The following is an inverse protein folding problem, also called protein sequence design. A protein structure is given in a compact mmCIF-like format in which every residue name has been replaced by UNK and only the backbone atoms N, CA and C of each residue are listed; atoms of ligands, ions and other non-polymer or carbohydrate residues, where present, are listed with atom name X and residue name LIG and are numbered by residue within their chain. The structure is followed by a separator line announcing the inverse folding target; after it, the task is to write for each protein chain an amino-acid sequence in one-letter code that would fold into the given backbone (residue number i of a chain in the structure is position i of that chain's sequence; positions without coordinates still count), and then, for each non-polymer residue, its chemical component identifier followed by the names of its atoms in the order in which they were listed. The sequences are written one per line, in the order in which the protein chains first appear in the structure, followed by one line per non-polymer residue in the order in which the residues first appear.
data_IF_157935597064
#
_entry.id   IF_157935597064
#
_cell.length_a   1.000
_cell.length_b   1.000
_cell.length_c   1.000
_cell.angle_alpha   90.00
_cell.angle_beta   90.00
_cell.angle_gamma   90.00
#
_symmetry.space_group_name_H-M   'P 1'
#
loop_
_entity.id
_entity.type
_entity.pdbx_description
1 polymer ?
#
# COMPACT_ATOMS: atom_id res chain seq x y z
N UNK A 1 13.96 -3.32 -3.62
CA UNK A 1 12.95 -3.00 -2.64
C UNK A 1 13.27 -3.05 -1.69
N UNK A 2 12.99 -2.23 -0.79
CA UNK A 2 13.20 -2.19 0.63
C UNK A 2 12.44 -2.07 1.61
N UNK A 3 12.80 -2.39 2.72
CA UNK A 3 12.50 -3.29 3.78
C UNK A 3 12.56 -3.13 5.44
N UNK A 4 11.79 -2.03 6.30
CA UNK A 4 12.00 -2.10 7.52
C UNK A 4 12.68 -3.71 8.21
N UNK A 5 13.94 -3.69 8.72
CA UNK A 5 14.02 -4.97 9.08
C UNK A 5 13.33 -5.73 9.99
N UNK A 6 13.25 -7.34 9.83
CA UNK A 6 12.13 -8.03 10.62
C UNK A 6 12.23 -8.57 11.87
N UNK A 7 13.90 -8.24 12.21
CA UNK A 7 14.76 -8.26 13.27
C UNK A 7 14.60 -6.95 14.39
N UNK A 8 13.80 -5.99 13.78
CA UNK A 8 14.01 -4.62 14.65
C UNK A 8 12.31 -5.15 15.33
N UNK A 9 12.02 -4.27 16.30
CA UNK A 9 10.96 -3.73 17.18
C UNK A 9 9.66 -2.81 15.97
N UNK A 10 8.57 -3.16 16.11
CA UNK A 10 7.85 -2.25 15.58
C UNK A 10 7.59 -0.94 16.35
N UNK A 11 6.81 0.29 15.78
CA UNK A 11 7.19 1.31 16.59
C UNK A 11 5.93 1.00 17.52
N UNK A 12 6.14 1.85 18.47
CA UNK A 12 5.43 1.72 19.77
C UNK A 12 3.90 2.31 19.59
N UNK A 13 3.12 2.02 20.29
CA UNK A 13 1.80 2.45 20.81
C UNK A 13 1.82 3.89 21.27
N UNK A 14 2.63 4.25 22.01
CA UNK A 14 3.02 5.65 22.36
C UNK A 14 3.70 6.46 21.75
N UNK A 15 2.98 7.51 20.89
CA UNK A 15 3.37 8.63 20.31
C UNK A 15 2.99 8.23 17.96
N UNK A 16 2.21 7.19 18.24
CA UNK A 16 1.36 6.84 17.07
C UNK A 16 0.61 8.29 16.65
N UNK A 17 0.70 8.79 15.98
CA UNK A 17 -0.27 10.10 15.38
C UNK A 17 -0.57 9.39 13.68
N UNK A 18 -1.71 9.06 13.23
CA UNK A 18 -1.40 9.21 11.91
C UNK A 18 -2.48 10.31 11.59
N UNK A 19 -2.13 11.25 10.42
CA UNK A 19 -2.91 12.60 10.22
C UNK A 19 -3.18 12.45 8.39
N UNK A 20 -4.69 12.27 8.23
CA UNK A 20 -4.79 12.43 6.91
C UNK A 20 -4.64 13.65 6.33
N UNK A 21 -3.84 13.76 5.36
CA UNK A 21 -4.08 15.20 4.66
C UNK A 21 -5.07 15.23 3.45
N UNK A 22 -5.87 16.31 4.07
CA UNK A 22 -6.87 16.94 3.06
C UNK A 22 -6.52 17.10 1.57
N UNK A 23 -6.33 16.59 0.18
CA UNK A 23 -6.80 17.11 -0.50
C UNK A 23 -7.45 18.21 -1.16
N UNK A 24 -7.74 18.85 -0.64
CA UNK A 24 -8.66 20.13 -0.98
C UNK A 24 -7.93 21.44 -0.86
N UNK A 25 -8.69 21.87 -2.41
CA UNK A 25 -7.80 23.33 -2.12
C UNK A 25 -9.27 24.28 -2.07
N UNK A 26 -8.81 25.14 -0.98
CA UNK A 26 -10.13 26.32 -0.46
C UNK A 26 -9.53 27.67 -1.24
N UNK A 27 -10.69 28.33 -1.83
CA UNK A 27 -10.57 29.26 -2.65
C UNK A 27 -11.44 30.20 -1.53
N UNK A 28 -10.97 31.48 -1.22
CA UNK A 28 -11.52 32.59 -0.98
C UNK A 28 -12.28 33.49 -2.19
N UNK A 29 -13.66 33.83 -2.36
CA UNK A 29 -13.87 34.38 -3.46
C UNK A 29 -14.01 36.01 -3.17
N UNK A 30 -13.74 37.06 -3.79
CA UNK A 30 -14.12 38.31 -3.18
C UNK A 30 -15.69 38.99 -2.94
N UNK A 31 -16.56 37.96 -3.05
CA UNK A 31 -17.37 38.11 -2.44
C UNK A 31 -18.20 36.96 -1.26
N UNK A 32 -16.92 37.15 -0.90
CA UNK A 32 -16.57 36.12 0.88
C UNK A 32 -17.42 34.99 0.64
N UNK A 33 -17.90 34.10 -0.52
CA UNK A 33 -18.15 32.63 -0.48
C UNK A 33 -16.67 31.94 -0.57
N UNK A 34 -17.00 30.56 -0.13
CA UNK A 34 -16.12 29.81 0.09
C UNK A 34 -15.78 28.37 -0.58
N UNK A 35 -14.99 28.14 -1.88
CA UNK A 35 -15.38 27.28 -2.85
C UNK A 35 -14.38 26.22 -1.96
N UNK A 36 -14.78 24.88 -2.40
CA UNK A 36 -13.84 24.00 -1.80
C UNK A 36 -13.95 22.95 -3.68
N UNK A 37 -12.35 22.24 -3.85
CA UNK A 37 -12.89 21.13 -5.04
C UNK A 37 -11.93 20.34 -3.82
N UNK A 38 -11.79 19.12 -4.74
CA UNK A 38 -10.98 17.86 -4.26
C UNK A 38 -9.80 18.06 -5.36
N UNK A 39 -8.53 17.83 -5.16
CA UNK A 39 -7.25 18.15 -6.13
C UNK A 39 -7.13 16.68 -6.96
N UNK A 40 -6.81 15.87 -5.69
CA UNK A 40 -6.28 14.87 -6.03
C UNK A 40 -6.71 13.42 -4.56
N UNK A 41 -7.00 12.28 -5.23
CA UNK A 41 -7.25 11.08 -4.20
C UNK A 41 -6.50 10.29 -3.78
N UNK A 42 -5.19 11.03 -4.31
CA UNK A 42 -3.76 9.75 -3.42
C UNK A 42 -2.85 10.94 -3.11
N UNK A 43 -2.77 11.25 -1.75
CA UNK A 43 -2.05 12.27 -1.21
C UNK A 43 -1.90 11.54 -0.04
N UNK A 44 0.30 11.24 0.30
CA UNK A 44 0.91 10.45 1.00
C UNK A 44 0.02 10.68 2.81
N UNK A 45 -0.18 10.18 3.28
CA UNK A 45 -0.88 10.14 4.54
C UNK A 45 0.57 10.86 5.67
N UNK A 46 0.56 11.50 6.85
CA UNK A 46 1.57 11.32 7.67
C UNK A 46 1.24 10.40 8.98
N UNK A 47 2.25 9.93 9.43
CA UNK A 47 2.66 9.04 10.79
C UNK A 47 3.80 9.23 11.60
N UNK A 48 3.15 10.25 12.56
CA UNK A 48 4.65 10.26 13.98
C UNK A 48 4.58 8.89 14.63
N UNK A 49 5.68 8.31 14.40
CA UNK A 49 6.12 7.34 15.35
C UNK A 49 7.25 7.07 16.27
N UNK A 50 7.41 6.58 17.46
CA UNK A 50 8.39 6.12 18.06
C UNK A 50 9.20 5.12 18.12
N UNK A 51 10.17 4.53 17.58
CA UNK A 51 10.62 3.18 17.98
C UNK A 51 11.20 3.27 19.15
N UNK A 52 11.91 2.10 19.76
CA UNK A 52 12.32 2.48 21.30
C UNK A 52 13.22 0.88 20.60
N UNK A 53 14.40 1.04 21.23
CA UNK A 53 16.08 0.04 20.60
C UNK A 53 16.85 -0.18 21.52
N UNK A 54 17.24 -1.67 21.94
CA UNK A 54 18.54 -1.72 22.31
C UNK A 54 19.52 -1.50 21.89
N UNK A 55 21.16 -1.25 22.20
CA UNK A 55 22.06 -0.62 21.82
C UNK A 55 22.57 -1.66 20.25
N UNK A 56 21.88 -2.61 20.31
CA UNK A 56 22.17 -3.53 19.24
C UNK A 56 21.16 -3.14 17.70
N UNK A 57 20.37 -2.66 18.51
CA UNK A 57 18.93 -2.69 17.43
C UNK A 57 18.94 -1.38 17.08
N UNK A 58 19.51 -0.40 17.71
CA UNK A 58 20.25 1.03 17.21
C UNK A 58 20.72 1.06 16.67
N UNK A 59 21.87 0.22 16.65
CA UNK A 59 23.33 -0.03 15.49
C UNK A 59 22.83 -0.48 14.03
N UNK A 60 21.47 -1.46 13.92
CA UNK A 60 21.19 -2.10 12.65
C UNK A 60 20.49 -1.34 12.44
N UNK A 61 19.47 -0.25 13.37
CA UNK A 61 18.41 0.47 12.25
C UNK A 61 18.94 1.65 11.88
N UNK A 62 20.13 2.27 12.23
CA UNK A 62 21.47 3.14 11.82
C UNK A 62 21.61 2.70 10.43
N UNK A 63 22.75 1.49 10.81
CA UNK A 63 23.12 0.77 9.03
C UNK A 63 21.88 0.57 8.24
N UNK A 64 20.45 0.12 8.65
CA UNK A 64 19.53 0.02 7.33
C UNK A 64 19.00 1.44 7.13
N UNK A 65 19.21 2.45 7.62
CA UNK A 65 19.17 3.73 7.75
C UNK A 65 19.83 4.36 6.64
N UNK A 66 21.33 4.48 6.98
CA UNK A 66 21.89 4.96 6.16
C UNK A 66 21.93 4.00 4.56
N UNK A 67 22.32 2.99 4.78
CA UNK A 67 22.52 1.95 3.45
C UNK A 67 21.05 1.20 2.38
N UNK A 68 19.97 1.10 3.64
CA UNK A 68 19.42 0.62 2.55
C UNK A 68 18.30 1.60 2.23
N UNK A 69 17.59 2.79 2.81
CA UNK A 69 16.95 3.61 2.59
C UNK A 69 18.01 4.99 2.29
N UNK A 70 19.03 4.65 1.63
CA UNK A 70 19.98 6.27 1.52
C UNK A 70 18.98 7.57 2.66
N UNK A 71 19.35 7.71 3.66
CA UNK A 71 19.21 8.28 4.74
C UNK A 71 17.83 8.80 4.92
N UNK A 72 16.92 7.97 4.43
CA UNK A 72 15.37 8.22 4.20
C UNK A 72 14.89 8.71 3.29
N UNK A 73 16.06 8.73 1.98
CA UNK A 73 14.96 8.84 1.00
C UNK A 73 14.07 8.33 -0.03
N UNK A 74 14.76 6.77 0.42
CA UNK A 74 14.28 6.11 -0.68
C UNK A 74 13.03 5.43 0.23
N UNK A 75 11.84 4.57 -0.25
CA UNK A 75 10.76 4.30 -0.15
C UNK A 75 11.01 3.08 0.67
N UNK A 76 10.34 2.75 1.34
CA UNK A 76 10.31 1.30 2.11
C UNK A 76 9.19 0.71 2.60
N UNK A 77 8.95 -1.04 2.76
CA UNK A 77 7.93 -1.26 3.11
C UNK A 77 7.94 -1.59 4.87
N UNK A 78 6.88 -1.32 5.13
CA UNK A 78 6.65 -1.69 6.86
C UNK A 78 5.10 -1.92 7.31
N UNK A 79 5.34 -3.12 8.24
CA UNK A 79 3.96 -3.11 8.91
C UNK A 79 3.97 -2.12 9.86
N UNK A 80 2.46 -1.49 9.17
CA UNK A 80 1.53 -0.49 10.19
C UNK A 80 0.36 -0.26 10.51
N UNK A 81 -0.24 0.21 11.56
CA UNK A 81 -1.91 0.12 12.06
C UNK A 81 -2.15 1.63 11.58
N UNK A 82 -3.42 1.18 10.81
CA UNK A 82 -4.08 1.73 9.73
C UNK A 82 -5.58 2.17 9.52
N UNK A 83 -6.44 2.49 8.95
CA UNK A 83 -7.90 2.66 9.45
C UNK A 83 -8.38 1.00 8.85
N UNK A 84 -7.39 0.32 7.60
CA UNK A 84 -8.05 -0.84 7.99
C UNK A 84 -7.67 -2.02 8.55
N UNK A 85 -6.42 -1.77 10.02
CA UNK A 85 -6.25 -2.77 10.42
C UNK A 85 -4.43 -2.63 10.69
N UNK A 86 -4.09 -3.39 10.64
CA UNK A 86 -2.53 -4.06 10.74
C UNK A 86 -2.72 -4.39 9.16
N UNK A 87 -1.52 -2.97 8.71
CA UNK A 87 -1.22 -3.68 6.93
C UNK A 87 0.07 -3.33 6.50
N UNK A 88 0.78 -3.67 5.59
CA UNK A 88 1.77 -3.53 5.42
C UNK A 88 1.60 -2.02 4.31
N UNK A 89 2.10 -1.08 4.66
CA UNK A 89 2.30 0.10 4.09
C UNK A 89 3.59 0.73 3.39
N UNK A 90 3.72 1.02 2.00
CA UNK A 90 5.11 1.86 1.70
C UNK A 90 4.74 2.95 1.97
N UNK A 91 6.26 3.24 3.53
CA UNK A 91 6.72 4.56 4.38
C UNK A 91 8.07 5.20 3.40
N UNK A 92 7.97 6.12 3.86
CA UNK A 92 9.07 7.29 3.13
C UNK A 92 9.48 8.18 4.65
N UNK A 93 10.68 8.17 5.15
CA UNK A 93 11.04 8.83 6.05
C UNK A 93 11.10 10.69 5.57
N UNK A 94 10.10 11.68 6.45
CA UNK A 94 9.78 12.65 5.82
C UNK A 94 10.81 13.67 6.24
N UNK A 95 11.48 13.70 4.66
CA UNK A 95 12.53 15.01 4.86
C UNK A 95 14.11 14.28 5.59
N UNK A 96 14.20 12.80 5.87
CA UNK A 96 14.99 11.82 6.54
C UNK A 96 15.20 12.62 7.81
N UNK A 97 14.67 12.86 8.56
CA UNK A 97 14.94 13.57 10.06
C UNK A 97 14.42 12.41 10.94
N UNK A 98 15.91 12.49 11.57
CA UNK A 98 15.22 11.38 13.06
C UNK A 98 15.93 12.73 13.99
N UNK A 99 14.65 12.01 15.42
CA UNK A 99 15.20 12.41 16.42
C UNK A 99 15.62 11.45 17.27
N UNK A 100 16.42 11.15 18.26
CA UNK A 100 17.21 10.01 18.52
C UNK A 100 17.27 10.54 20.14
N UNK A 101 16.85 9.96 20.98
CA UNK A 101 17.68 10.41 22.16
C UNK A 101 17.52 9.20 23.50
N UNK A 102 18.50 9.24 24.10
CA UNK A 102 18.96 7.89 25.19
C UNK A 102 18.26 8.14 26.30
N UNK A 103 17.14 7.07 26.76
CA UNK A 103 15.93 7.06 28.24
C UNK A 103 16.03 6.97 28.76
N UNK A 104 17.17 5.29 29.18
CA UNK A 104 16.84 5.04 30.57
C UNK A 104 18.78 4.12 30.11
N UNK A 105 19.54 3.23 31.08
CA UNK A 105 20.78 3.02 31.28
C UNK A 105 19.83 2.06 32.24
N UNK A 106 19.69 0.54 31.99
CA UNK A 106 19.03 -0.64 33.29
C UNK A 106 20.01 -1.89 32.84
N UNK A 107 20.24 -2.42 33.78
CA UNK A 107 20.59 -3.65 33.68
C UNK A 107 20.98 -4.15 32.40
N UNK A 108 20.40 -3.93 31.46
CA UNK A 108 20.01 -4.78 30.12
C UNK A 108 21.06 -3.82 29.23
N UNK A 109 21.47 -2.30 29.96
CA UNK A 109 22.05 -1.32 28.24
C UNK A 109 20.95 -0.48 28.28
N UNK A 110 21.64 0.82 27.61
CA UNK A 110 21.24 1.67 26.91
C UNK A 110 19.72 1.15 26.31
N UNK A 111 18.83 2.11 26.65
CA UNK A 111 17.57 2.18 25.75
C UNK A 111 17.19 3.64 24.92
N UNK A 112 17.21 3.36 23.54
CA UNK A 112 17.42 4.33 22.85
C UNK A 112 15.86 4.67 21.84
N UNK A 113 15.41 5.71 22.58
CA UNK A 113 14.00 6.12 21.38
C UNK A 113 14.95 6.84 20.05
N UNK A 114 14.07 6.80 18.88
CA UNK A 114 13.95 7.10 17.82
C UNK A 114 12.67 7.86 17.12
N UNK A 115 12.24 8.83 16.94
CA UNK A 115 11.30 9.53 16.79
C UNK A 115 11.24 9.77 15.14
N UNK A 116 10.59 9.68 14.14
CA UNK A 116 10.28 10.76 12.99
C UNK A 116 8.93 10.27 12.44
N UNK A 117 8.52 11.34 11.82
CA UNK A 117 7.66 11.74 10.64
C UNK A 117 7.54 10.87 9.47
N UNK A 118 6.91 9.53 9.07
CA UNK A 118 6.50 8.88 8.02
C UNK A 118 5.61 9.58 6.72
N UNK A 119 5.95 9.75 5.38
CA UNK A 119 4.75 9.73 4.54
C UNK A 119 4.52 8.49 4.21
N UNK A 120 3.43 8.02 4.02
CA UNK A 120 2.79 7.08 3.90
C UNK A 120 1.77 7.04 3.11
N UNK A 121 2.26 6.09 2.14
CA UNK A 121 0.95 5.96 0.38
C UNK A 121 -0.21 5.38 1.36
N UNK A 122 -1.12 5.53 1.03
CA UNK A 122 -2.48 4.79 1.56
C UNK A 122 -2.05 3.58 0.71
N UNK A 123 -2.14 2.75 1.84
CA UNK A 123 -1.85 1.14 1.78
C UNK A 123 -3.32 0.61 0.86
N UNK A 124 -2.70 -0.28 -0.04
CA UNK A 124 -3.82 -1.11 -0.42
C UNK A 124 -5.14 -1.42 0.08
N UNK A 125 -6.23 -0.41 0.12
CA UNK A 125 -7.42 -0.14 0.65
C UNK A 125 -7.85 -1.24 0.75
N UNK A 126 -8.85 -2.42 1.56
CA UNK A 126 -9.36 -3.77 1.93
C UNK A 126 -10.41 -3.96 0.79
N UNK A 127 -10.52 -2.92 -0.08
CA UNK A 127 -11.26 -2.71 -1.58
C UNK A 127 -10.37 -3.12 -2.92
N UNK A 128 -9.08 -2.58 -2.75
CA UNK A 128 -8.53 -2.79 -4.32
C UNK A 128 -7.72 -4.02 -3.80
N UNK A 129 -7.31 -4.63 -4.96
CA UNK A 129 -6.16 -5.23 -5.01
C UNK A 129 -5.38 -4.58 -6.44
N UNK A 130 -4.11 -5.01 -5.92
CA UNK A 130 -2.74 -4.73 -6.94
C UNK A 130 -2.34 -5.75 -7.36
N UNK A 131 -2.02 -5.74 -8.68
CA UNK A 131 -1.20 -6.60 -9.95
C UNK A 131 -0.65 -6.62 -10.49
N UNK A 132 0.74 -7.25 -10.50
CA UNK A 132 2.05 -7.26 -11.04
C UNK A 132 1.89 -7.36 -12.30
N UNK A 133 2.37 -6.31 -13.18
CA UNK A 133 2.15 -6.41 -14.74
C UNK A 133 3.24 -7.40 -15.26
N UNK A 134 3.63 -8.50 -14.69
CA UNK A 134 4.78 -8.85 -15.27
C UNK A 134 4.50 -9.59 -17.33
N UNK A 135 4.78 -9.26 -17.65
CA UNK A 135 4.99 -9.50 -18.83
C UNK A 135 3.79 -8.73 -19.92
N UNK A 136 2.92 -8.22 -19.14
CA UNK A 136 1.39 -7.20 -20.00
C UNK A 136 2.13 -5.87 -19.79
N UNK A 137 2.00 -5.15 -20.90
CA UNK A 137 1.85 -3.86 -21.39
C UNK A 137 0.80 -2.80 -20.36
N UNK A 138 -0.66 -3.63 -20.96
CA UNK A 138 -1.96 -3.30 -20.97
C UNK A 138 -2.74 -4.35 -19.97
N UNK A 139 -3.02 -3.82 -18.84
CA UNK A 139 -4.16 -4.43 -18.39
C UNK A 139 -5.48 -4.52 -18.34
N UNK A 140 -6.71 -5.43 -18.67
CA UNK A 140 -7.75 -5.32 -18.52
C UNK A 140 -8.75 -6.24 -17.69
N UNK A 141 -9.47 -5.54 -17.09
CA UNK A 141 -10.21 -6.84 -16.11
C UNK A 141 -11.81 -7.44 -16.90
N UNK A 142 -12.10 -8.47 -17.48
CA UNK A 142 -13.42 -8.83 -18.07
C UNK A 142 -14.22 -8.92 -17.06
N UNK A 143 -15.01 -9.04 -16.87
CA UNK A 143 -16.46 -9.07 -15.20
C UNK A 143 -17.32 -9.67 -15.99
N UNK A 144 -17.87 -10.53 -15.82
CA UNK A 144 -18.98 -11.33 -16.23
C UNK A 144 -19.37 -12.81 -14.97
N UNK A 145 -20.91 -12.73 -15.32
CA UNK A 145 -21.81 -13.65 -14.88
C UNK A 145 -22.35 -14.83 -15.88
N UNK A 146 -22.56 -15.49 -14.89
CA UNK A 146 -22.93 -16.87 -15.69
C UNK A 146 -24.38 -16.60 -16.35
N UNK A 147 -24.72 -16.02 -17.74
CA UNK A 147 -25.93 -15.64 -18.49
C UNK A 147 -25.56 -14.19 -18.79
N UNK A 148 -25.06 -13.23 -17.93
CA UNK A 148 -24.71 -11.89 -18.29
C UNK A 148 -23.42 -11.39 -18.25
N UNK A 149 -23.25 -10.51 -19.45
CA UNK A 149 -22.15 -9.79 -19.55
C UNK A 149 -22.16 -8.24 -18.81
N UNK A 150 -21.58 -7.72 -18.18
CA UNK A 150 -21.85 -6.54 -17.95
C UNK A 150 -20.85 -5.29 -18.54
N UNK A 151 -19.87 -6.29 -19.03
CA UNK A 151 -19.18 -5.47 -20.06
C UNK A 151 -18.64 -6.05 -21.59
N UNK A 152 -18.27 -4.81 -22.25
CA UNK A 152 -17.97 -5.59 -23.83
C UNK A 152 -16.46 -6.15 -23.54
N UNK A 153 -16.06 -7.12 -24.20
CA UNK A 153 -14.71 -7.57 -24.28
C UNK A 153 -14.04 -5.92 -24.95
N UNK A 154 -12.61 -6.23 -24.54
CA UNK A 154 -11.94 -6.85 -23.21
C UNK A 154 -12.18 -6.41 -22.05
N UNK A 155 -13.25 -5.67 -21.49
CA UNK A 155 -13.27 -5.47 -20.60
C UNK A 155 -12.90 -3.64 -19.61
N UNK A 156 -12.89 -3.50 -18.33
CA UNK A 156 -12.36 -2.45 -18.05
C UNK A 156 -10.97 -2.17 -18.04
N UNK A 157 -10.02 -1.21 -18.88
CA UNK A 157 -8.71 -0.85 -18.45
C UNK A 157 -8.34 -0.86 -17.44
N UNK A 158 -7.61 -1.10 -16.52
CA UNK A 158 -6.66 -1.10 -15.31
C UNK A 158 -5.75 0.13 -15.61
N UNK A 159 -5.57 0.81 -14.41
CA UNK A 159 -4.46 2.14 -14.16
C UNK A 159 -3.33 1.37 -13.57
N UNK A 160 -2.12 1.72 -14.14
CA UNK A 160 -1.09 1.20 -13.35
C UNK A 160 -1.58 2.64 -11.95
N UNK A 161 -0.80 2.41 -11.01
CA UNK A 161 -0.37 3.20 -9.87
C UNK A 161 0.97 3.65 -9.41
N UNK A 162 1.46 4.53 -8.95
CA UNK A 162 2.54 5.33 -8.83
C UNK A 162 4.11 4.41 -8.40
N UNK A 163 3.68 3.06 -8.69
CA UNK A 163 4.21 2.26 -7.97
C UNK A 163 4.51 0.88 -9.46
N UNK A 164 3.56 1.06 -10.84
CA UNK A 164 4.05 0.38 -11.63
C UNK A 164 2.78 -0.85 -11.75
N UNK A 165 1.91 -1.30 -10.08
CA UNK A 165 1.27 -1.57 -10.48
C UNK A 165 -0.21 -1.36 -10.88
N UNK A 166 -0.98 -2.49 -11.43
CA UNK A 166 -2.31 -1.90 -11.96
C UNK A 166 -3.07 -2.50 -10.84
N UNK A 167 -4.72 -1.65 -10.92
CA UNK A 167 -5.21 -1.50 -9.65
C UNK A 167 -6.23 -2.07 -10.03
N UNK A 168 -7.03 -2.77 -9.36
CA UNK A 168 -8.35 -3.71 -9.67
C UNK A 168 -9.47 -3.49 -8.17
N UNK A 169 -10.31 -2.84 -8.46
CA UNK A 169 -11.20 -2.31 -7.22
C UNK A 169 -12.73 -3.50 -7.09
N UNK A 170 -12.76 -4.28 -5.71
CA UNK A 170 -13.44 -4.88 -5.57
C UNK A 170 -15.01 -4.65 -5.75
N UNK A 171 -14.59 -3.37 -5.32
CA UNK A 171 -16.36 -2.57 -5.92
C UNK A 171 -17.26 -2.22 -6.94
N UNK A 172 -16.19 -2.84 -8.20
CA UNK A 172 -16.08 -3.34 -8.96
C UNK A 172 -17.22 -4.97 -9.15
N UNK A 173 -17.31 -5.44 -8.09
CA UNK A 173 -17.59 -7.30 -8.28
C UNK A 173 -18.82 -6.70 -6.92
N UNK A 174 -18.77 -5.52 -6.56
CA UNK A 174 -20.39 -5.64 -5.75
C UNK A 174 -22.06 -5.83 -6.37
N UNK A 175 -22.34 -6.53 -6.11
CA UNK A 175 -23.66 -6.52 -6.85
C UNK A 175 -23.85 -7.95 -7.46
N UNK A 176 -22.43 -8.16 -7.55
CA UNK A 176 -22.39 -10.29 -8.77
C UNK A 176 -22.69 -11.16 -6.82
N UNK A 177 -23.58 -11.80 -6.94
CA UNK A 177 -23.65 -12.90 -6.24
C UNK A 177 -22.59 -13.67 -6.47
N UNK A 178 -22.38 -14.75 -5.63
CA UNK A 178 -20.83 -16.15 -5.82
C UNK A 178 -20.81 -16.35 -7.18
N UNK A 179 -21.71 -16.33 -8.29
CA UNK A 179 -21.35 -16.57 -10.03
C UNK A 179 -20.55 -15.51 -10.30
N UNK A 180 -20.12 -14.74 -10.00
CA UNK A 180 -19.26 -13.88 -10.87
C UNK A 180 -17.56 -14.10 -11.03
N UNK A 181 -17.36 -13.85 -12.58
CA UNK A 181 -16.33 -14.36 -12.89
C UNK A 181 -15.30 -13.29 -13.18
N UNK A 182 -14.30 -12.91 -12.99
CA UNK A 182 -13.03 -11.72 -13.63
C UNK A 182 -11.95 -12.63 -14.01
N UNK A 183 -11.54 -12.17 -15.29
CA UNK A 183 -10.76 -12.71 -15.90
C UNK A 183 -9.86 -11.28 -16.68
N UNK A 184 -8.33 -11.88 -16.51
CA UNK A 184 -7.45 -10.61 -16.65
C UNK A 184 -6.91 -10.85 -18.00
N UNK A 185 -6.82 -9.70 -18.79
CA UNK A 185 -6.05 -9.84 -20.40
C UNK A 185 -5.68 -8.62 -20.85
N UNK A 186 -4.74 -9.02 -22.14
CA UNK A 186 -4.16 -7.71 -22.50
C UNK A 186 -4.55 -6.94 -23.60
N UNK A 187 -5.67 -7.64 -24.06
CA UNK A 187 -6.50 -7.46 -25.42
C UNK A 187 -5.26 -7.65 -26.51
N UNK A 188 -4.42 -8.44 -26.48
CA UNK A 188 -4.02 -9.29 -27.46
C UNK A 188 -3.85 -10.77 -27.69
N UNK A 189 -4.67 -10.78 -27.36
CA UNK A 189 -4.93 -12.44 -26.89
C UNK A 189 -4.20 -13.17 -26.08
N UNK A 190 -3.61 -12.86 -24.90
CA UNK A 190 -3.10 -13.22 -23.36
C UNK A 190 -4.39 -12.98 -23.05
N UNK A 191 -4.63 -13.70 -22.17
CA UNK A 191 -5.78 -14.20 -21.02
C UNK A 191 -5.31 -14.96 -19.73
N UNK A 192 -5.39 -14.55 -18.54
CA UNK A 192 -5.94 -15.62 -17.43
C UNK A 192 -6.96 -16.60 -17.60
N UNK A 193 -6.97 -17.47 -16.48
CA UNK A 193 -8.18 -18.21 -16.32
C UNK A 193 -9.10 -16.95 -16.01
N UNK A 194 -10.70 -17.88 -15.87
CA UNK A 194 -11.27 -17.13 -15.05
C UNK A 194 -11.21 -17.30 -13.54
N UNK A 195 -11.13 -16.09 -12.69
CA UNK A 195 -11.30 -16.42 -11.11
C UNK A 195 -12.78 -16.13 -10.51
N UNK A 196 -13.40 -16.76 -9.55
CA UNK A 196 -14.33 -16.63 -8.85
C UNK A 196 -14.47 -15.35 -7.94
N UNK A 197 -15.16 -14.55 -8.07
CA UNK A 197 -15.83 -13.09 -7.32
C UNK A 197 -15.33 -13.67 -5.69
N UNK A 198 -15.74 -14.38 -5.36
CA UNK A 198 -15.43 -15.41 -4.15
C UNK A 198 -13.73 -15.42 -3.75
N UNK A 199 -13.16 -15.66 -4.35
CA UNK A 199 -11.73 -15.77 -4.71
C UNK A 199 -10.78 -14.81 -4.79
N UNK A 200 -11.49 -13.85 -5.10
CA UNK A 200 -11.20 -11.93 -5.17
C UNK A 200 -11.40 -11.48 -4.54
N UNK A 201 -12.62 -12.05 -3.54
CA UNK A 201 -12.54 -11.08 -1.98
C UNK A 201 -11.08 -11.50 -1.28
N UNK A 202 -10.68 -13.04 -1.11
CA UNK A 202 -9.68 -13.16 -0.65
C UNK A 202 -8.04 -12.40 -1.13
N UNK A 203 -8.12 -11.57 -1.74
CA UNK A 203 -6.86 -10.96 -2.80
C UNK A 203 -7.31 -9.23 -1.92
N UNK A 204 -8.33 -9.30 -1.34
CA UNK A 204 -8.70 -7.83 -0.66
C UNK A 204 -6.85 -7.30 0.08
N UNK A 205 -6.26 -5.95 -0.33
CA UNK A 205 -5.24 -5.66 0.06
C UNK A 205 -4.20 -6.28 0.48
N UNK A 206 -4.19 -6.60 -0.81
CA UNK A 206 -2.90 -7.74 -1.52
C UNK A 206 -1.94 -7.43 -2.47
N UNK A 207 -1.06 -7.40 -2.84
CA UNK A 207 -0.75 -7.47 -4.15
C UNK A 207 -0.42 -9.17 -5.16
N UNK A 208 -0.95 -9.30 -6.32
CA UNK A 208 -0.85 -10.70 -6.82
C UNK A 208 0.16 -10.46 -7.98
N UNK A 209 -0.11 -11.50 -8.13
CA UNK A 209 0.95 -11.53 -9.74
C UNK A 209 -0.40 -12.70 -10.48
N UNK A 210 -0.51 -12.30 -11.74
CA UNK A 210 -1.17 -13.51 -12.54
C UNK A 210 -0.16 -13.46 -13.43
N UNK A 211 -0.26 -14.97 -14.35
CA UNK A 211 0.20 -15.36 -15.34
C UNK A 211 -1.33 -15.52 -16.98
N UNK A 212 -0.39 -15.62 -17.72
CA UNK A 212 -1.33 -15.80 -19.27
C UNK A 212 -1.86 -17.39 -19.15
N UNK A 213 -2.81 -17.76 -19.59
CA UNK A 213 -2.86 -19.24 -19.67
C UNK A 213 -3.19 -19.92 -18.08
N UNK A 214 -3.03 -19.49 -17.11
CA UNK A 214 -3.01 -19.86 -15.93
C UNK A 214 -4.38 -19.44 -14.94
N UNK A 215 -4.98 -20.20 -13.69
CA UNK A 215 -5.91 -20.14 -12.86
C UNK A 215 -4.83 -19.77 -11.20
N UNK A 216 -3.33 -20.10 -11.44
CA UNK A 216 -2.43 -19.56 -10.52
C UNK A 216 -2.35 -18.35 -10.11
N UNK A 217 -2.45 -18.03 -8.95
CA UNK A 217 -2.44 -16.62 -8.34
C UNK A 217 -1.13 -16.64 -7.38
N UNK A 218 -0.08 -15.80 -8.05
CA UNK A 218 1.04 -15.79 -6.65
C UNK A 218 1.24 -14.42 -5.93
N UNK A 219 1.24 -14.84 -4.62
CA UNK A 219 0.62 -14.03 -3.95
C UNK A 219 1.85 -13.19 -3.55
N UNK A 220 2.46 -12.00 -4.14
CA UNK A 220 3.65 -11.37 -4.16
C UNK A 220 3.38 -10.98 -2.18
N UNK A 221 3.77 -12.10 -1.26
CA UNK A 221 3.57 -11.82 0.01
C UNK A 221 4.85 -11.77 0.68
N UNK A 222 5.19 -10.60 0.64
CA UNK A 222 6.10 -9.91 1.98
C UNK A 222 6.71 -11.08 2.74
N UNK A 223 6.25 -12.11 2.92
CA UNK A 223 6.81 -12.95 4.46
C UNK A 223 7.26 -14.26 3.74
N UNK A 224 8.33 -14.25 3.43
CA UNK A 224 8.50 -15.63 3.67
C UNK A 224 10.46 -15.45 4.91
#
# INVERSE_FOLDING_TARGET
MNYYPSSLPPPQQRGYSYKIKPNIIRTQMADGHVRQRLVNTGTPHELSVTFMFSQSQYQEFMAWYRNDISYGQDWFYMHLLNEYGGTESLCRIQKGELSTALNCVNSDGPLWSVQCRLDVEPGIGGDEVWIDPEGWDELYAYIWVAYYTNYEWPGIKLKKNKLGYYVFKLNLLKGYPYDGYVEFNDNNGNTTWSFYSYEIDDWAGRIIKVKPDSSEVEYLSWFS
#
